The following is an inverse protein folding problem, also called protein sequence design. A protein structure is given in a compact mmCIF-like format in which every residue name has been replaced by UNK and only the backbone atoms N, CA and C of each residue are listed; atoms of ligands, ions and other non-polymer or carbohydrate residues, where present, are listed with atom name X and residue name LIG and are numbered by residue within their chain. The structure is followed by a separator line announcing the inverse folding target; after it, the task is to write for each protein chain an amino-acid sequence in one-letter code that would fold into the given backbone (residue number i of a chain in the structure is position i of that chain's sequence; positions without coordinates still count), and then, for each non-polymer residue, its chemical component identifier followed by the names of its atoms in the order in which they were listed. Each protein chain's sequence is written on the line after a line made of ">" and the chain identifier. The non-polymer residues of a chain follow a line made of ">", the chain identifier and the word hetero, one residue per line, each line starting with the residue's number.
data_IF_489121103409
#
_entry.id   IF_489121103409
#
_cell.length_a   1.000
_cell.length_b   1.000
_cell.length_c   1.000
_cell.angle_alpha   90.00
_cell.angle_beta   90.00
_cell.angle_gamma   90.00
#
_symmetry.space_group_name_H-M   'P 1'
#
loop_
_entity.id
_entity.type
_entity.pdbx_description
1 polymer ?
#
# COMPACT_ATOMS: atom_id res chain seq x y z
N UNK A 1 -2.51 13.09 -20.22
CA UNK A 1 -1.74 11.61 -19.39
C UNK A 1 -1.25 12.37 -17.85
N UNK A 2 -0.33 12.86 -18.14
CA UNK A 2 0.35 13.28 -16.51
C UNK A 2 -0.57 13.65 -15.20
N UNK A 3 -2.00 14.22 -15.41
CA UNK A 3 -2.91 14.44 -14.52
C UNK A 3 -3.13 12.88 -13.61
N UNK A 4 -3.60 12.01 -14.93
CA UNK A 4 -4.03 10.77 -14.70
C UNK A 4 -3.39 9.58 -13.78
N UNK A 5 -1.91 9.73 -14.11
CA UNK A 5 -1.09 9.46 -13.07
C UNK A 5 -0.67 9.65 -12.01
N UNK A 6 -0.73 10.77 -11.60
CA UNK A 6 -0.66 11.74 -10.33
C UNK A 6 -1.70 11.26 -9.45
N UNK A 7 -3.30 11.04 -10.38
CA UNK A 7 -4.36 11.05 -9.22
C UNK A 7 -4.09 9.47 -9.44
N UNK A 8 -3.91 8.51 -10.19
CA UNK A 8 -3.61 7.28 -9.76
C UNK A 8 -2.88 7.04 -8.69
N UNK A 9 -1.66 7.34 -8.50
CA UNK A 9 -0.64 8.06 -7.15
C UNK A 9 -0.98 7.95 -6.01
N UNK A 10 -1.89 9.00 -5.89
CA UNK A 10 -2.71 9.80 -4.93
C UNK A 10 -3.47 8.36 -4.05
N UNK A 11 -4.18 8.10 -5.07
CA UNK A 11 -5.06 6.93 -4.38
C UNK A 11 -4.27 5.44 -3.83
N UNK A 12 -3.05 5.21 -4.41
CA UNK A 12 -2.56 4.19 -3.75
C UNK A 12 -1.62 4.87 -2.66
N UNK A 13 -1.61 6.18 -2.29
CA UNK A 13 -0.50 6.51 -1.35
C UNK A 13 -2.14 6.93 -0.23
N UNK A 14 -2.95 7.16 -0.42
CA UNK A 14 -4.47 7.13 0.29
C UNK A 14 -4.63 5.61 1.18
N UNK A 15 -4.84 4.65 0.06
CA UNK A 15 -5.47 3.33 0.43
C UNK A 15 -3.99 2.64 0.68
N UNK A 16 -2.42 2.93 0.70
CA UNK A 16 -1.42 2.46 1.67
C UNK A 16 -1.70 2.93 2.98
N UNK A 17 -2.06 4.37 3.44
CA UNK A 17 -1.90 4.59 4.71
C UNK A 17 -3.32 4.61 5.34
N UNK A 18 -4.71 4.05 4.69
CA UNK A 18 -6.06 3.83 5.30
C UNK A 18 -5.77 2.11 5.77
N UNK A 19 -5.55 0.92 4.55
CA UNK A 19 -4.85 -0.11 5.23
C UNK A 19 -3.78 -0.51 6.16
N UNK A 20 -3.00 0.17 6.37
CA UNK A 20 -1.48 0.61 7.37
C UNK A 20 -2.17 0.95 8.71
N UNK A 21 -2.91 2.00 8.84
CA UNK A 21 -3.90 2.65 10.06
C UNK A 21 -4.91 1.62 10.37
N UNK A 22 -5.89 0.69 9.83
CA UNK A 22 -6.32 -0.25 10.24
C UNK A 22 -5.89 -1.42 10.35
N UNK A 23 -4.74 -1.71 10.13
CA UNK A 23 -4.16 -2.94 10.59
C UNK A 23 -3.60 -2.53 11.69
N UNK A 24 -3.38 -1.43 12.24
CA UNK A 24 -2.84 -1.21 13.37
C UNK A 24 -3.87 -1.24 14.25
N UNK A 25 -4.88 -0.99 13.77
CA UNK A 25 -6.12 -0.70 14.68
C UNK A 25 -6.96 -1.90 15.48
N UNK A 26 -6.41 -2.66 14.81
CA UNK A 26 -6.96 -4.65 14.49
C UNK A 26 -5.94 -5.32 15.21
N UNK A 27 -4.48 -4.63 15.03
CA UNK A 27 -3.66 -5.02 16.12
C UNK A 27 -3.81 -4.75 17.45
N UNK A 28 -4.31 -3.73 17.76
CA UNK A 28 -4.46 -3.11 19.33
C UNK A 28 -5.94 -4.09 19.60
N UNK A 29 -7.07 -4.09 18.70
CA UNK A 29 -8.10 -4.71 18.72
C UNK A 29 -8.08 -6.67 19.44
N UNK A 30 -6.65 -7.50 18.97
CA UNK A 30 -5.90 -8.35 18.80
C UNK A 30 -5.60 -8.16 20.64
N UNK A 31 -4.58 -7.66 20.94
CA UNK A 31 -3.87 -6.87 22.39
C UNK A 31 -5.36 -7.25 23.46
N UNK A 32 -6.27 -6.14 23.02
CA UNK A 32 -7.11 -6.06 23.65
C UNK A 32 -7.92 -7.28 24.48
N UNK A 33 -8.51 -7.97 23.18
CA UNK A 33 -9.24 -9.13 23.34
C UNK A 33 -8.65 -10.75 24.34
N UNK A 34 -7.04 -10.31 23.59
CA UNK A 34 -6.05 -11.21 24.45
C UNK A 34 -6.12 -11.46 25.77
N UNK A 35 -6.33 -10.13 26.23
CA UNK A 35 -6.16 -9.87 27.93
C UNK A 35 -7.44 -9.96 28.65
N UNK A 36 -8.95 -9.62 27.63
CA UNK A 36 -10.41 -10.65 27.85
C UNK A 36 -10.01 -12.06 27.74
N UNK A 37 -9.40 -12.71 26.89
CA UNK A 37 -9.43 -13.89 26.83
C UNK A 37 -10.96 -14.20 25.89
N UNK A 38 -11.05 -13.10 24.86
CA UNK A 38 -12.07 -13.57 23.76
C UNK A 38 -11.34 -13.94 22.72
N UNK A 39 -11.03 -15.64 22.23
CA UNK A 39 -10.67 -15.85 21.47
C UNK A 39 -11.54 -15.59 20.29
N UNK A 40 -12.61 -15.43 20.09
CA UNK A 40 -13.47 -14.94 18.78
C UNK A 40 -12.91 -13.91 18.28
N UNK A 41 -13.27 -12.84 18.97
CA UNK A 41 -12.67 -11.48 18.27
C UNK A 41 -10.91 -11.37 18.34
N UNK A 42 -10.21 -12.32 18.75
CA UNK A 42 -8.89 -12.28 18.95
C UNK A 42 -8.67 -12.79 17.01
N UNK A 43 -9.34 -13.61 16.98
CA UNK A 43 -9.30 -14.52 15.40
C UNK A 43 -10.04 -13.55 14.05
N UNK A 44 -11.15 -12.72 14.63
CA UNK A 44 -11.65 -11.64 13.84
C UNK A 44 -10.80 -10.89 13.40
N UNK A 45 -10.61 -9.69 14.10
CA UNK A 45 -9.38 -8.92 14.34
C UNK A 45 -8.15 -9.43 13.81
N UNK A 46 -7.39 -10.53 13.75
CA UNK A 46 -6.32 -11.26 12.83
C UNK A 46 -6.68 -11.09 11.84
N UNK A 47 -7.73 -11.90 10.96
CA UNK A 47 -8.26 -12.35 9.99
C UNK A 47 -8.22 -10.76 9.23
N UNK A 48 -8.88 -9.92 9.87
CA UNK A 48 -8.70 -8.44 9.42
C UNK A 48 -7.63 -7.69 9.00
N UNK A 49 -6.68 -7.97 10.15
CA UNK A 49 -5.36 -7.27 9.90
C UNK A 49 -4.54 -8.00 9.19
N UNK A 50 -4.58 -9.26 8.61
CA UNK A 50 -4.25 -10.05 7.81
C UNK A 50 -4.44 -8.93 6.34
N UNK A 51 -5.97 -9.13 6.19
CA UNK A 51 -5.95 -8.48 5.19
C UNK A 51 -5.65 -7.44 4.68
N UNK A 52 -5.74 -6.74 5.51
CA UNK A 52 -5.06 -5.00 5.80
C UNK A 52 -3.68 -4.71 5.12
N UNK A 53 -3.00 -6.14 5.89
CA UNK A 53 -1.35 -5.90 5.32
C UNK A 53 -0.92 -6.36 4.09
N UNK A 54 -1.99 -7.40 3.71
CA UNK A 54 -1.84 -7.91 2.40
C UNK A 54 -2.03 -6.95 1.41
N UNK A 55 -3.36 -5.74 1.50
CA UNK A 55 -3.91 -4.85 0.80
C UNK A 55 -2.38 -3.64 0.53
N UNK A 56 -1.96 -3.34 1.95
CA UNK A 56 -1.06 -2.72 2.05
C UNK A 56 0.20 -2.44 1.18
N UNK A 57 0.51 -3.91 1.28
CA UNK A 57 1.99 -4.79 0.44
C UNK A 57 0.94 -4.53 -1.02
N UNK A 58 -0.12 -4.50 -1.20
CA UNK A 58 -0.33 -4.36 -3.08
C UNK A 58 -0.25 -2.99 -3.44
N UNK A 59 -0.40 -1.74 -2.48
CA UNK A 59 -0.34 -0.83 -2.78
C UNK A 59 0.56 -0.14 -2.74
N UNK A 60 1.50 -0.62 -1.79
CA UNK A 60 3.08 -0.40 -1.86
C UNK A 60 3.79 -0.53 -3.30
N UNK A 61 3.08 -2.08 -3.78
CA UNK A 61 3.75 -2.63 -5.15
C UNK A 61 3.66 -1.61 -6.58
N UNK A 62 2.33 -1.20 -6.10
CA UNK A 62 1.90 -0.69 -6.95
C UNK A 62 2.27 0.83 -6.97
N UNK A 63 2.34 1.68 -5.95
CA UNK A 63 2.95 2.76 -6.12
C UNK A 63 4.56 2.97 -6.76
N UNK A 64 5.23 1.78 -6.09
CA UNK A 64 6.63 1.38 -7.02
C UNK A 64 6.56 1.48 -8.29
N UNK A 65 5.93 0.80 -9.20
CA UNK A 65 5.53 0.92 -10.34
C UNK A 65 5.54 2.31 -10.95
N UNK A 66 4.46 2.54 -10.38
CA UNK A 66 3.73 3.98 -10.80
C UNK A 66 4.80 5.07 -10.79
N UNK A 67 5.63 5.11 -9.67
CA UNK A 67 7.25 6.10 -9.20
C UNK A 67 8.49 5.42 -10.20
N UNK A 68 8.09 4.41 -10.94
CA UNK A 68 9.57 3.47 -11.85
C UNK A 68 9.40 4.03 -12.86
N UNK A 69 8.29 3.94 -13.38
CA UNK A 69 7.52 4.05 -15.11
C UNK A 69 8.42 5.52 -15.33
N UNK A 70 7.90 6.52 -14.90
CA UNK A 70 8.58 7.76 -15.14
C UNK A 70 9.91 7.98 -15.62
N UNK A 71 10.56 7.27 -14.79
CA UNK A 71 12.20 7.01 -14.37
C UNK A 71 12.78 6.46 -15.41
N UNK A 72 12.16 5.37 -15.77
CA UNK A 72 13.00 4.70 -17.06
C UNK A 72 12.49 5.44 -18.10
N UNK A 73 11.34 5.62 -18.43
CA UNK A 73 11.14 6.96 -19.87
C UNK A 73 11.79 7.50 -19.98
N UNK A 74 12.24 8.35 -19.02
CA UNK A 74 12.98 9.66 -19.22
C UNK A 74 14.61 8.89 -19.61
N UNK A 75 15.29 7.86 -18.78
CA UNK A 75 16.35 7.54 -19.09
C UNK A 75 16.34 6.94 -20.78
N UNK A 76 15.14 6.42 -21.38
CA UNK A 76 15.41 6.22 -23.11
C UNK A 76 15.43 6.94 -23.73
N UNK A 77 14.65 8.00 -23.06
CA UNK A 77 14.80 9.59 -24.08
C UNK A 77 15.99 10.24 -24.34
N UNK A 78 17.12 10.09 -22.70
CA UNK A 78 18.40 10.55 -22.79
C UNK A 78 19.55 9.79 -23.29
N UNK A 79 19.43 8.53 -23.46
CA UNK A 79 20.27 7.62 -24.59
C UNK A 79 19.94 7.75 -25.74
N UNK A 80 18.61 8.11 -26.30
CA UNK A 80 17.88 7.85 -27.92
C UNK A 80 18.64 9.76 -28.35
N UNK A 81 18.78 10.78 -27.22
CA UNK A 81 19.87 11.66 -27.71
C UNK A 81 20.77 11.86 -27.99
N UNK A 82 21.60 10.61 -27.03
CA UNK A 82 23.30 10.46 -26.98
C UNK A 82 23.98 9.82 -28.26
N UNK A 83 22.92 9.30 -29.04
CA UNK A 83 23.33 8.36 -30.49
C UNK A 83 22.94 9.59 -31.46
N UNK A 84 22.80 11.07 -31.64
CA UNK A 84 22.29 11.63 -32.97
C UNK A 84 23.70 12.49 -32.96
#
# INVERSE_FOLDING_TARGET
>A
MRIAGKAEQDLEHLATFVHGVLAGLHALGIVYNIKRRNWIDVAAHSAAMSYDMFATAKHLVALDRLTSRPRLASVDKLQSVGED
#
